data_IF_945328850213
#
_entry.id   IF_945328850213
#
_cell.length_a   1.000
_cell.length_b   1.000
_cell.length_c   1.000
_cell.angle_alpha   90.00
_cell.angle_beta   90.00
_cell.angle_gamma   90.00
#
_symmetry.space_group_name_H-M   'P 1'
#
loop_
_entity.id
_entity.type
_entity.pdbx_description
1 polymer ?
#
# COMPACT_ATOMS: atom_id res chain seq x y z
N UNK A 1 -5.43 -10.47 -17.48
CA UNK A 1 -4.32 -10.42 -17.39
C UNK A 1 -3.38 -8.89 -17.84
N UNK A 2 -4.13 -8.31 -18.40
CA UNK A 2 -4.11 -6.79 -19.02
C UNK A 2 -4.06 -5.84 -17.98
N UNK A 3 -5.65 -5.95 -17.43
CA UNK A 3 -5.83 -5.18 -15.98
C UNK A 3 -5.12 -5.12 -15.25
N UNK A 4 -4.77 -6.58 -14.65
CA UNK A 4 -3.96 -6.30 -13.53
C UNK A 4 -2.02 -5.90 -13.85
N UNK A 5 -1.51 -5.66 -15.14
CA UNK A 5 -0.23 -5.38 -15.46
C UNK A 5 -0.48 -3.72 -15.56
N UNK A 6 -1.83 -3.47 -16.17
CA UNK A 6 -1.29 -1.72 -15.58
C UNK A 6 -1.60 -1.08 -14.44
N UNK A 7 -2.79 -2.25 -13.61
CA UNK A 7 -2.55 -1.87 -12.26
C UNK A 7 -1.43 -2.17 -11.68
N UNK A 8 -0.85 -2.70 -11.41
CA UNK A 8 0.61 -2.73 -11.60
C UNK A 8 1.76 -1.55 -11.62
N UNK A 9 1.35 -1.37 -13.21
CA UNK A 9 2.54 -0.38 -13.32
C UNK A 9 1.61 1.00 -13.08
N UNK A 10 0.90 1.06 -12.64
CA UNK A 10 0.18 2.57 -11.95
C UNK A 10 0.84 2.53 -10.29
N UNK A 11 0.63 1.36 -9.76
CA UNK A 11 1.24 1.06 -8.49
C UNK A 11 2.81 1.41 -8.29
N UNK A 12 3.74 0.97 -8.97
CA UNK A 12 5.28 1.38 -9.13
C UNK A 12 5.01 2.82 -9.69
N UNK A 13 4.45 3.66 -10.05
CA UNK A 13 4.65 4.86 -10.75
C UNK A 13 3.99 5.92 -9.44
N UNK A 14 3.31 5.25 -8.25
CA UNK A 14 2.37 5.97 -7.36
C UNK A 14 3.39 5.34 -5.95
N UNK A 15 3.90 4.78 -5.57
CA UNK A 15 5.10 4.59 -5.05
C UNK A 15 6.37 5.62 -4.59
N UNK A 16 6.83 6.25 -5.99
CA UNK A 16 7.13 7.05 -5.74
C UNK A 16 6.77 8.63 -4.91
N UNK A 17 5.40 8.74 -5.31
CA UNK A 17 5.12 10.45 -4.68
C UNK A 17 4.14 9.68 -3.51
N UNK A 18 3.34 8.69 -3.34
CA UNK A 18 2.86 8.42 -1.93
C UNK A 18 3.35 7.37 -1.15
N UNK A 19 4.48 6.80 -1.65
CA UNK A 19 4.98 5.93 -0.60
C UNK A 19 4.53 4.53 -0.69
N UNK A 20 5.33 3.85 -0.30
CA UNK A 20 4.97 1.96 -0.16
C UNK A 20 3.80 2.07 0.50
N UNK A 21 3.16 2.46 1.57
CA UNK A 21 2.46 1.80 2.17
C UNK A 21 1.24 1.80 1.82
N UNK A 22 0.59 3.41 1.63
CA UNK A 22 -0.06 4.04 0.98
C UNK A 22 -0.61 3.15 -0.58
N UNK A 23 0.64 3.24 -1.42
CA UNK A 23 0.02 2.62 -2.66
C UNK A 23 -0.03 0.81 -2.55
N UNK A 24 0.54 0.49 -1.75
CA UNK A 24 0.07 -1.32 -1.72
C UNK A 24 -1.29 -1.41 -0.76
N UNK A 25 -1.46 -0.20 0.21
CA UNK A 25 -3.38 -0.55 0.18
C UNK A 25 -4.21 -0.04 -0.81
N UNK A 26 -3.68 0.98 -1.55
CA UNK A 26 -4.44 1.24 -2.90
C UNK A 26 -4.19 0.09 -3.68
N UNK A 27 -3.40 -0.34 -3.88
CA UNK A 27 -3.51 -1.99 -5.06
C UNK A 27 -3.96 -2.71 -4.29
N UNK A 28 -4.06 -3.47 -3.00
CA UNK A 28 -5.07 -3.87 -2.38
C UNK A 28 -6.27 -3.84 -2.46
N UNK A 29 -6.81 -2.79 -2.66
CA UNK A 29 -8.12 -2.67 -2.82
C UNK A 29 -8.40 -2.62 -4.85
N UNK A 30 -8.03 -1.72 -5.37
CA UNK A 30 -8.08 -1.90 -7.01
C UNK A 30 -7.94 -2.94 -7.72
N UNK A 31 -7.23 -3.71 -7.27
CA UNK A 31 -7.10 -4.65 -7.99
C UNK A 31 -8.10 -5.80 -7.66
N UNK A 32 -9.01 -5.85 -7.01
CA UNK A 32 -9.83 -6.81 -6.39
C UNK A 32 -11.05 -6.46 -7.50
N UNK A 33 -11.16 -5.54 -7.21
CA UNK A 33 -12.19 -3.99 -7.44
C UNK A 33 -12.34 -4.59 -8.79
N UNK A 34 -10.98 -4.03 -9.92
CA UNK A 34 -11.18 -4.20 -11.26
C UNK A 34 -11.29 -5.39 -11.88
N UNK A 35 -10.75 -6.78 -10.90
CA UNK A 35 -11.58 -7.79 -11.52
C UNK A 35 -12.69 -8.45 -11.32
N UNK A 36 -13.32 -7.48 -10.92
CA UNK A 36 -15.19 -7.87 -10.58
C UNK A 36 -15.71 -8.50 -8.83
N UNK A 37 -14.30 -8.18 -8.22
CA UNK A 37 -14.87 -8.81 -6.82
C UNK A 37 -15.57 -7.53 -6.14
N UNK A 38 -17.05 -7.93 -5.79
CA UNK A 38 -17.82 -7.08 -5.45
C UNK A 38 -18.05 -6.62 -3.77
N UNK A 39 -17.52 -7.86 -2.77
CA UNK A 39 -17.64 -7.46 -1.43
C UNK A 39 -16.32 -6.92 -1.20
N UNK A 40 -16.94 -5.51 -0.95
CA UNK A 40 -15.95 -3.91 -0.57
C UNK A 40 -14.94 -4.55 1.14
N UNK A 41 -16.18 -5.24 1.79
CA UNK A 41 -15.79 -5.01 3.07
C UNK A 41 -14.65 -5.97 3.52
N UNK A 42 -15.16 -7.04 2.51
CA UNK A 42 -13.62 -8.59 2.65
C UNK A 42 -12.65 -7.98 2.01
N UNK A 43 -12.70 -7.32 1.03
CA UNK A 43 -11.35 -6.64 0.61
C UNK A 43 -10.86 -5.52 1.52
N UNK A 44 -11.62 -4.70 1.95
CA UNK A 44 -10.85 -4.04 3.28
C UNK A 44 -10.23 -4.97 4.07
N UNK A 45 -11.07 -5.74 4.67
CA UNK A 45 -10.30 -6.76 5.82
C UNK A 45 -8.92 -7.14 5.84
N UNK A 46 -8.97 -7.37 4.03
CA UNK A 46 -7.60 -7.97 3.31
C UNK A 46 -7.04 -7.31 3.48
N UNK A 47 -7.10 -5.91 2.78
CA UNK A 47 -5.98 -4.95 2.69
C UNK A 47 -5.54 -4.45 4.01
N UNK A 48 -6.43 -4.37 5.20
CA UNK A 48 -5.66 -4.13 6.48
C UNK A 48 -4.76 -5.26 7.11
N UNK A 49 -5.11 -6.44 6.94
CA UNK A 49 -4.40 -7.74 7.13
C UNK A 49 -2.85 -7.98 6.23
N UNK A 50 -3.05 -7.26 5.42
CA UNK A 50 -2.14 -7.18 4.36
C UNK A 50 -1.04 -6.05 5.16
N UNK A 51 -1.71 -5.27 5.41
CA UNK A 51 -0.50 -4.13 6.31
C UNK A 51 -0.52 -4.23 6.99
N UNK A 52 -0.79 -4.52 7.92
CA UNK A 52 0.10 -5.50 9.90
C UNK A 52 1.04 -6.04 8.97
N UNK A 53 0.69 -6.98 8.38
CA UNK A 53 1.93 -8.16 7.78
C UNK A 53 3.16 -7.16 7.08
N UNK A 54 2.81 -6.59 6.32
CA UNK A 54 3.81 -5.49 6.02
C UNK A 54 4.76 -4.59 6.98
N UNK A 55 3.64 -4.09 7.99
CA UNK A 55 4.00 -3.68 8.99
C UNK A 55 5.30 -4.47 9.78
N UNK A 56 4.39 -5.66 10.15
CA UNK A 56 5.24 -6.96 10.99
C UNK A 56 6.66 -7.36 10.23
N UNK A 57 6.55 -7.21 9.00
CA UNK A 57 7.97 -7.97 8.13
C UNK A 57 9.08 -7.15 8.62
N UNK A 58 8.65 -5.22 7.89
CA UNK A 58 9.45 -4.54 7.89
C UNK A 58 10.13 -4.21 9.85
N UNK A 59 9.13 -4.30 11.01
CA UNK A 59 9.53 -4.22 12.12
C UNK A 59 10.45 -5.40 12.66
N UNK A 60 10.09 -6.00 12.51
CA UNK A 60 10.49 -7.58 12.99
C UNK A 60 11.39 -8.37 12.71
N UNK A 61 11.20 -8.71 10.90
CA UNK A 61 12.27 -8.81 9.98
C UNK A 61 13.82 -8.06 9.66
N UNK A 62 13.35 -7.56 9.44
CA UNK A 62 14.17 -5.89 8.66
C UNK A 62 14.80 -5.28 9.93
N UNK A 63 14.30 -5.05 10.99
CA UNK A 63 14.61 -4.44 12.55
C UNK A 63 14.88 -3.25 12.05
N UNK A 64 14.31 -2.39 10.84
CA UNK A 64 14.44 -1.21 10.22
C UNK A 64 12.90 -0.61 10.40
N UNK A 65 13.34 0.85 10.80
CA UNK A 65 12.00 1.48 11.58
C UNK A 65 11.82 2.11 9.74
N UNK A 66 10.34 1.82 9.46
CA UNK A 66 9.79 1.60 8.05
C UNK A 66 9.90 2.76 7.41
N UNK A 67 10.78 3.17 6.12
CA UNK A 67 10.83 4.73 5.72
C UNK A 67 9.94 5.61 6.06
N UNK A 68 10.66 6.62 6.71
CA UNK A 68 9.68 7.33 7.20
C UNK A 68 8.82 7.92 5.73
N UNK A 69 7.13 7.79 5.94
CA UNK A 69 5.75 7.95 5.24
C UNK A 69 6.30 9.76 4.80
N UNK A 70 6.63 10.12 3.40
CA UNK A 70 6.27 11.60 2.58
C UNK A 70 5.08 12.55 3.73
N UNK A 71 4.36 11.70 4.64
CA UNK A 71 3.54 12.89 5.48
C UNK A 71 4.56 13.14 6.99
N UNK A 72 5.62 12.21 7.84
CA UNK A 72 6.29 12.77 8.45
C UNK A 72 7.12 13.67 7.72
N UNK A 73 7.98 13.40 6.59
CA UNK A 73 8.43 14.80 6.12
C UNK A 73 7.91 16.43 5.84
N UNK A 74 6.19 15.94 5.83
CA UNK A 74 5.64 17.02 5.60
C UNK A 74 5.53 17.39 7.38
N UNK A 75 5.24 16.94 7.88
CA UNK A 75 5.16 16.73 9.52
C UNK A 75 6.29 17.17 10.17
N UNK A 76 7.38 16.95 10.28
CA UNK A 76 9.14 17.23 10.19
C UNK A 76 9.03 18.47 9.41
N UNK A 77 8.83 18.94 8.60
CA UNK A 77 9.26 20.14 7.65
C UNK A 77 8.61 21.33 8.67
N UNK A 78 8.06 21.35 9.27
CA UNK A 78 6.84 22.56 10.03
C UNK A 78 7.92 22.64 11.54
N UNK A 79 8.91 22.05 12.49
CA UNK A 79 9.45 21.71 13.93
C UNK A 79 10.80 22.34 13.79
#
# INVERSE_FOLDING_TARGET
MIIAAVIATIYVALVVPLGFYTASFLLMLALPMALGFRQLVYALIVALVFMVLIYLVFSVLLEKPLPREALLSLFAAGA
#
